data_IF_346771884605
#
_entry.id   IF_346771884605
#
_cell.length_a   1.000
_cell.length_b   1.000
_cell.length_c   1.000
_cell.angle_alpha   90.00
_cell.angle_beta   90.00
_cell.angle_gamma   90.00
#
_symmetry.space_group_name_H-M   'P 1'
#
loop_
_entity.id
_entity.type
_entity.pdbx_description
1 polymer ?
#
# COMPACT_ATOMS: atom_id res chain seq x y z
N UNK A 1 -6.26 -3.01 19.49
CA UNK A 1 -5.63 -4.34 20.58
C UNK A 1 -4.31 -4.95 19.08
N UNK A 2 -5.08 -5.62 18.03
CA UNK A 2 -4.27 -6.06 16.98
C UNK A 2 -3.20 -5.29 16.53
N UNK A 3 -3.62 -3.95 16.01
CA UNK A 3 -1.61 -2.98 16.20
C UNK A 3 -0.63 -3.23 17.08
N UNK A 4 -1.30 -2.88 18.17
CA UNK A 4 -0.26 -2.81 19.34
C UNK A 4 0.15 -4.22 19.58
N UNK A 5 -0.05 -5.34 18.81
CA UNK A 5 0.26 -6.77 19.10
C UNK A 5 1.58 -6.99 17.89
N UNK A 6 0.90 -6.42 16.79
CA UNK A 6 1.79 -5.94 15.69
C UNK A 6 2.80 -5.59 15.60
N UNK A 7 3.04 -3.96 16.34
CA UNK A 7 4.17 -3.15 16.52
C UNK A 7 5.07 -4.11 17.73
N UNK A 8 4.45 -4.69 18.43
CA UNK A 8 5.26 -5.27 19.36
C UNK A 8 5.82 -6.55 18.95
N UNK A 9 5.29 -6.95 18.41
CA UNK A 9 5.85 -7.80 17.47
C UNK A 9 7.03 -7.86 16.58
N UNK A 10 7.10 -6.41 16.14
CA UNK A 10 8.66 -6.45 15.17
C UNK A 10 9.88 -6.55 15.91
N UNK A 11 10.02 -6.40 17.10
CA UNK A 11 10.96 -6.09 18.36
C UNK A 11 11.67 -7.57 18.55
N UNK A 12 10.52 -8.47 19.07
CA UNK A 12 10.95 -10.15 18.93
C UNK A 12 11.48 -10.87 17.19
N UNK A 13 10.93 -10.27 16.78
CA UNK A 13 11.17 -10.88 15.05
C UNK A 13 12.50 -10.17 14.45
N UNK A 14 12.74 -8.98 14.99
CA UNK A 14 13.79 -8.28 14.66
C UNK A 14 15.00 -9.33 15.37
N UNK A 15 14.82 -9.16 16.73
CA UNK A 15 15.71 -10.07 17.71
C UNK A 15 15.93 -11.39 16.77
N UNK A 16 14.91 -12.22 16.73
CA UNK A 16 15.24 -13.06 16.32
C UNK A 16 15.72 -13.60 14.76
N UNK A 17 16.03 -12.58 13.77
CA UNK A 17 16.95 -12.38 12.71
C UNK A 17 17.97 -12.29 12.86
N UNK A 18 18.28 -11.39 14.34
CA UNK A 18 19.70 -11.05 14.49
C UNK A 18 20.48 -11.91 15.19
N UNK A 19 19.50 -12.63 16.22
CA UNK A 19 19.96 -14.17 16.90
C UNK A 19 19.58 -15.51 16.86
N UNK A 20 20.45 -16.40 17.27
CA UNK A 20 20.13 -17.72 16.96
C UNK A 20 19.28 -18.28 18.23
N UNK A 21 18.17 -17.75 18.87
CA UNK A 21 17.53 -17.75 19.93
C UNK A 21 16.67 -18.04 19.11
N UNK A 22 16.01 -19.41 19.04
CA UNK A 22 14.54 -19.98 19.01
C UNK A 22 13.39 -19.08 19.33
N UNK A 23 13.66 -18.99 20.97
CA UNK A 23 12.69 -17.84 21.38
C UNK A 23 11.82 -16.23 21.18
N UNK A 24 12.81 -16.11 20.88
CA UNK A 24 12.63 -14.30 20.14
C UNK A 24 11.54 -14.46 19.25
N UNK A 25 11.98 -15.78 17.78
CA UNK A 25 11.47 -16.29 16.88
C UNK A 25 9.91 -16.54 16.72
N UNK A 26 9.56 -17.75 17.99
CA UNK A 26 8.95 -18.12 18.30
C UNK A 26 7.43 -16.91 19.46
N UNK A 27 8.17 -16.33 20.00
CA UNK A 27 7.08 -14.95 20.73
C UNK A 27 6.37 -14.25 19.44
N UNK A 28 7.78 -13.62 18.44
CA UNK A 28 7.27 -12.75 17.51
C UNK A 28 6.23 -12.97 16.77
N UNK A 29 6.14 -14.92 16.41
CA UNK A 29 5.26 -15.31 15.67
C UNK A 29 3.60 -15.50 16.19
N UNK A 30 4.06 -16.12 17.44
CA UNK A 30 2.74 -15.90 18.45
C UNK A 30 2.17 -14.45 18.31
N UNK A 31 2.83 -13.53 18.73
CA UNK A 31 2.14 -11.81 19.04
C UNK A 31 1.67 -11.95 17.13
N UNK A 32 2.17 -12.12 16.03
CA UNK A 32 1.60 -11.78 15.13
C UNK A 32 0.81 -13.10 14.73
N UNK A 33 0.48 -14.00 15.03
CA UNK A 33 -0.52 -14.68 15.09
C UNK A 33 -1.99 -14.45 16.20
N UNK A 34 -2.09 -13.77 17.20
CA UNK A 34 -2.68 -13.30 17.45
C UNK A 34 -3.24 -12.11 17.46
N UNK A 35 -2.48 -11.04 16.86
CA UNK A 35 -2.92 -9.90 15.98
C UNK A 35 -3.78 -10.31 14.93
N UNK A 36 -3.18 -11.37 14.35
CA UNK A 36 -4.17 -11.98 12.83
C UNK A 36 -5.79 -12.49 13.50
N UNK A 37 -5.48 -13.20 14.35
CA UNK A 37 -6.92 -13.52 15.10
C UNK A 37 -7.48 -12.68 15.42
N UNK A 38 -7.62 -11.46 16.07
CA UNK A 38 -7.77 -10.51 16.58
C UNK A 38 -8.45 -9.35 15.25
N UNK A 39 -7.78 -9.34 14.17
CA UNK A 39 -8.11 -8.72 13.10
C UNK A 39 -9.25 -9.32 12.62
N UNK A 40 -9.24 -11.52 11.95
CA UNK A 40 -9.87 -12.03 11.76
C UNK A 40 -11.51 -11.79 12.74
N UNK A 41 -11.75 -11.60 13.75
CA UNK A 41 -12.69 -11.19 15.11
C UNK A 41 -13.59 -10.15 14.40
N UNK A 42 -12.43 -9.09 14.47
CA UNK A 42 -13.15 -7.82 13.92
C UNK A 42 -13.30 -7.54 12.26
N UNK A 43 -12.97 -8.36 11.76
CA UNK A 43 -13.58 -8.25 10.30
C UNK A 43 -14.92 -8.65 10.37
N UNK A 44 -14.91 -10.15 10.93
CA UNK A 44 -16.41 -10.50 11.50
C UNK A 44 -17.31 -10.04 12.34
N UNK A 45 -16.97 -9.68 13.24
CA UNK A 45 -18.23 -8.70 14.22
C UNK A 45 -18.57 -7.58 13.71
N UNK A 46 -17.47 -6.90 12.13
CA UNK A 46 -18.03 -5.47 11.63
C UNK A 46 -18.98 -6.26 10.63
N UNK A 47 -18.95 -7.13 9.94
CA UNK A 47 -19.46 -7.51 9.30
C UNK A 47 -20.76 -7.95 9.81
N UNK A 48 -20.92 -8.17 10.52
CA UNK A 48 -22.27 -8.98 11.34
C UNK A 48 -23.24 -7.26 12.05
N UNK A 49 -22.55 -6.53 12.15
CA UNK A 49 -22.79 -5.47 12.66
C UNK A 49 -23.39 -4.28 11.87
N UNK A 50 -22.78 -4.43 10.05
CA UNK A 50 -23.20 -3.81 9.34
C UNK A 50 -24.35 -4.58 8.13
N UNK A 51 -24.21 -5.47 8.28
CA UNK A 51 -25.15 -6.76 7.63
C UNK A 51 -24.54 -6.73 5.55
N UNK A 52 -23.52 -6.47 5.97
CA UNK A 52 -22.21 -6.42 4.13
C UNK A 52 -20.80 -6.51 4.91
N UNK A 53 -20.16 -7.34 4.04
CA UNK A 53 -19.13 -7.58 3.84
C UNK A 53 -18.21 -5.63 4.06
N UNK A 54 -17.60 -5.72 5.34
CA UNK A 54 -16.64 -4.18 5.41
C UNK A 54 -15.65 -4.53 4.46
N UNK A 55 -15.43 -3.77 3.46
CA UNK A 55 -14.74 -3.59 2.40
C UNK A 55 -15.56 -2.11 1.24
N UNK A 56 -16.41 -1.52 2.07
CA UNK A 56 -17.02 -0.51 0.93
C UNK A 56 -16.55 0.81 1.69
N UNK A 57 -16.03 0.94 2.17
CA UNK A 57 -15.14 2.11 2.42
C UNK A 57 -13.20 2.18 2.86
N UNK A 58 -12.97 3.54 2.26
CA UNK A 58 -11.39 3.27 2.64
C UNK A 58 -10.86 2.88 4.13
N UNK A 59 -11.52 3.10 4.86
CA UNK A 59 -10.70 2.80 6.30
C UNK A 59 -11.15 0.89 6.50
N UNK A 60 -12.32 0.18 5.75
CA UNK A 60 -12.18 -0.96 5.60
C UNK A 60 -11.89 -1.56 4.38
N UNK A 61 -11.39 -1.35 3.40
CA UNK A 61 -10.78 -1.24 2.30
C UNK A 61 -9.02 -1.70 3.18
N UNK A 62 -8.90 -0.40 3.84
CA UNK A 62 -7.25 -0.54 3.84
C UNK A 62 -7.40 -1.57 5.00
N UNK A 63 -8.14 -1.61 6.19
CA UNK A 63 -8.34 -2.86 7.55
C UNK A 63 -7.99 -4.16 6.40
N UNK A 64 -9.03 -4.45 5.63
CA UNK A 64 -8.98 -5.52 4.74
C UNK A 64 -7.58 -6.24 4.29
N UNK A 65 -7.06 -5.00 3.75
CA UNK A 65 -5.63 -5.13 3.04
C UNK A 65 -4.99 -5.16 3.77
N UNK A 66 -4.50 -4.92 5.07
CA UNK A 66 -3.50 -5.06 6.17
C UNK A 66 -3.84 -6.30 7.15
N UNK A 67 -4.77 -6.93 7.00
CA UNK A 67 -5.43 -8.50 7.36
C UNK A 67 -5.01 -9.25 6.41
N UNK A 68 -5.60 -8.84 5.13
CA UNK A 68 -4.52 -10.11 4.01
C UNK A 68 -3.16 -9.57 3.51
N UNK A 69 -2.48 -8.97 3.97
CA UNK A 69 -0.84 -8.30 3.99
C UNK A 69 -0.38 -9.64 5.38
N UNK A 70 -1.19 -9.65 6.42
CA UNK A 70 -0.20 -9.92 8.25
C UNK A 70 -1.07 -11.79 7.39
N UNK A 71 -2.30 -12.50 6.99
CA UNK A 71 -2.29 -13.61 6.87
C UNK A 71 -1.40 -13.98 5.28
N UNK A 72 -0.87 -13.28 4.32
CA UNK A 72 0.24 -13.81 3.33
C UNK A 72 1.49 -14.10 4.11
N UNK A 73 1.87 -12.87 4.95
CA UNK A 73 3.08 -13.40 5.82
C UNK A 73 3.17 -14.30 6.54
N UNK A 74 2.02 -14.75 7.41
CA UNK A 74 1.93 -16.28 8.18
C UNK A 74 1.91 -17.32 7.36
N UNK A 75 1.68 -17.30 6.31
CA UNK A 75 1.26 -18.69 5.29
C UNK A 75 2.75 -18.46 4.82
N UNK A 76 3.45 -17.63 4.75
CA UNK A 76 4.68 -18.10 3.84
C UNK A 76 5.76 -17.95 5.16
N UNK A 77 5.53 -17.89 6.20
CA UNK A 77 6.38 -18.22 7.31
C UNK A 77 5.87 -19.93 8.26
N UNK A 78 4.87 -20.17 7.55
CA UNK A 78 4.50 -21.57 7.77
C UNK A 78 4.91 -22.60 6.40
N UNK A 79 5.07 -22.06 5.48
CA UNK A 79 5.59 -23.40 4.07
C UNK A 79 6.89 -22.75 4.56
N UNK A 80 7.76 -22.04 4.49
CA UNK A 80 9.41 -21.62 4.38
C UNK A 80 9.94 -21.83 5.48
N UNK A 81 9.25 -20.84 6.92
CA UNK A 81 10.25 -20.81 8.09
C UNK A 81 10.57 -19.60 8.32
N UNK A 82 10.33 -18.65 7.11
CA UNK A 82 11.04 -17.29 7.05
C UNK A 82 11.00 -15.99 7.77
N UNK A 83 11.56 -16.05 8.40
CA UNK A 83 11.24 -14.60 9.89
C UNK A 83 11.39 -13.73 8.98
N UNK A 84 12.10 -13.49 7.92
CA UNK A 84 13.07 -11.81 7.83
C UNK A 84 11.89 -11.29 7.01
N UNK A 85 10.78 -12.41 6.23
CA UNK A 85 9.46 -11.48 5.36
C UNK A 85 9.20 -10.62 6.27
N UNK A 86 8.38 -10.93 7.32
CA UNK A 86 7.93 -10.53 8.39
C UNK A 86 8.35 -8.64 8.84
N UNK A 87 9.85 -8.53 8.98
CA UNK A 87 10.67 -7.73 9.36
C UNK A 87 10.18 -6.54 8.61
N UNK A 88 9.35 -6.90 7.05
CA UNK A 88 9.11 -6.18 5.71
C UNK A 88 7.41 -5.76 5.74
N UNK A 89 7.10 -6.94 5.95
CA UNK A 89 5.32 -6.92 5.35
C UNK A 89 4.87 -6.87 6.53
N UNK A 90 5.08 -7.08 7.51
CA UNK A 90 4.50 -6.34 8.87
C UNK A 90 4.37 -4.64 9.70
N UNK A 91 6.04 -4.32 9.52
CA UNK A 91 5.35 -2.56 9.59
C UNK A 91 4.63 -2.12 8.10
N UNK A 92 4.75 -2.46 6.81
CA UNK A 92 4.30 -2.20 5.80
C UNK A 92 2.39 -2.14 6.28
N UNK A 93 2.20 -3.55 6.67
CA UNK A 93 0.86 -3.28 7.26
C UNK A 93 0.40 -2.58 8.60
N UNK A 94 1.01 -2.35 9.66
CA UNK A 94 1.16 -1.44 10.40
C UNK A 94 0.71 -0.28 9.80
N UNK A 95 1.38 0.40 8.44
CA UNK A 95 1.50 1.21 7.93
C UNK A 95 0.35 1.63 7.35
N UNK A 96 -0.56 0.69 6.68
CA UNK A 96 -1.78 0.63 6.36
C UNK A 96 -3.00 0.39 7.11
N UNK A 97 -2.96 0.06 8.22
CA UNK A 97 -3.70 -0.09 9.58
C UNK A 97 -3.45 1.63 9.89
N UNK A 98 -2.55 2.24 10.00
CA UNK A 98 -2.43 3.21 10.87
C UNK A 98 -3.32 4.49 10.08
N UNK A 99 -2.88 4.58 8.58
CA UNK A 99 -3.16 5.01 8.26
C UNK A 99 -4.98 5.02 7.37
N UNK A 100 -5.69 3.72 7.12
CA UNK A 100 -6.72 3.21 7.37
C UNK A 100 -7.30 4.40 8.69
N UNK A 101 -6.84 4.48 9.92
CA UNK A 101 -7.42 4.90 11.00
C UNK A 101 -7.60 6.61 11.23
N UNK A 102 -7.48 7.20 10.11
CA UNK A 102 -7.52 8.97 10.20
C UNK A 102 -9.20 8.62 8.51
N UNK A 103 -9.34 7.91 8.22
CA UNK A 103 -10.72 7.75 7.26
C UNK A 103 -11.59 7.40 8.26
N UNK A 104 -13.02 8.08 7.91
CA UNK A 104 -13.85 7.77 8.61
C UNK A 104 -14.69 6.45 9.16
N UNK A 105 -14.56 5.96 10.20
CA UNK A 105 -14.68 4.67 10.43
C UNK A 105 -16.85 4.53 10.70
N UNK A 106 -17.53 5.66 10.61
CA UNK A 106 -19.12 5.24 10.52
C UNK A 106 -19.30 4.40 9.81
N UNK A 107 -20.86 3.77 9.97
CA UNK A 107 -21.37 3.05 9.05
C UNK A 107 -22.43 4.31 7.69
N UNK A 108 -21.89 4.58 6.14
CA UNK A 108 -22.80 5.23 5.65
C UNK A 108 -23.64 4.27 4.73
N UNK A 109 -25.17 4.45 4.58
CA UNK A 109 -25.98 3.74 3.69
C UNK A 109 -24.87 3.59 1.98
N UNK A 110 -24.76 2.11 1.45
CA UNK A 110 -24.33 1.95 0.63
C UNK A 110 -24.72 2.67 -0.50
N UNK A 111 -23.90 3.41 -1.12
CA UNK A 111 -24.77 4.18 -2.65
C UNK A 111 -24.93 3.10 -3.33
N UNK A 112 -26.05 3.21 -4.75
CA UNK A 112 -26.47 1.91 -5.20
C UNK A 112 -25.46 1.47 -6.03
N UNK A 113 -24.66 2.07 -6.43
CA UNK A 113 -23.50 0.75 -7.10
C UNK A 113 -22.81 0.11 -6.43
N UNK A 114 -22.59 0.08 -5.07
CA UNK A 114 -21.88 -0.71 -4.12
C UNK A 114 -23.14 -1.64 -3.78
N UNK A 115 -24.34 -1.71 -4.06
CA UNK A 115 -24.92 -2.57 -3.58
C UNK A 115 -24.83 -3.93 -4.39
N UNK A 116 -24.09 -4.16 -4.95
CA UNK A 116 -23.48 -6.04 -5.70
C UNK A 116 -22.85 -6.21 -4.88
N UNK A 117 -22.86 -8.22 -4.73
CA UNK A 117 -21.99 -9.20 -4.19
C UNK A 117 -20.85 -9.24 -4.89
N UNK A 118 -20.68 -8.90 -6.47
CA UNK A 118 -20.18 -8.91 -7.10
C UNK A 118 -19.41 -7.97 -6.95
N UNK A 119 -19.58 -6.60 -6.61
CA UNK A 119 -18.79 -5.63 -5.78
C UNK A 119 -17.73 -6.12 -4.84
N UNK A 120 -18.43 -6.70 -3.97
CA UNK A 120 -17.83 -7.49 -2.56
C UNK A 120 -16.47 -8.41 -3.36
N UNK A 121 -16.93 -9.68 -3.51
CA UNK A 121 -16.44 -10.74 -4.18
C UNK A 121 -15.04 -9.65 -5.29
N UNK A 122 -15.08 -8.27 -6.23
CA UNK A 122 -13.75 -8.12 -7.04
C UNK A 122 -13.29 -7.73 -6.05
N UNK A 123 -13.38 -6.71 -4.85
CA UNK A 123 -12.69 -5.33 -3.96
C UNK A 123 -12.18 -6.92 -3.25
N UNK A 124 -12.58 -7.79 -2.35
CA UNK A 124 -11.41 -8.77 -1.69
C UNK A 124 -10.71 -9.38 -2.26
N UNK A 125 -11.30 -9.98 -3.48
CA UNK A 125 -9.94 -10.51 -4.39
C UNK A 125 -9.14 -9.72 -5.07
N UNK A 126 -8.93 -8.70 -5.28
CA UNK A 126 -8.07 -7.67 -6.11
C UNK A 126 -7.13 -7.63 -4.82
N UNK A 127 -8.05 -7.08 -3.40
CA UNK A 127 -7.24 -6.81 -2.09
C UNK A 127 -6.31 -7.55 -1.41
N UNK A 128 -7.03 -8.72 -1.66
CA UNK A 128 -6.30 -10.38 -1.23
C UNK A 128 -4.69 -10.30 -2.28
N UNK A 129 -4.90 -10.80 -3.57
CA UNK A 129 -3.97 -10.87 -4.38
C UNK A 129 -3.08 -9.62 -4.11
N UNK A 130 -3.32 -7.96 -4.41
CA UNK A 130 -2.45 -7.42 -4.17
C UNK A 130 -1.70 -7.30 -2.75
N UNK A 131 -1.91 -8.44 -1.51
CA UNK A 131 -1.53 -8.70 -0.64
C UNK A 131 -0.40 -9.44 -0.78
N UNK A 132 -0.75 -10.76 -1.26
CA UNK A 132 0.02 -11.67 -1.89
C UNK A 132 1.11 -11.01 -3.12
N UNK A 133 1.03 -10.32 -3.87
CA UNK A 133 1.72 -9.38 -4.82
C UNK A 133 2.86 -8.83 -3.70
N UNK A 134 2.30 -8.29 -2.67
CA UNK A 134 3.41 -7.39 -1.76
C UNK A 134 4.68 -8.22 -1.36
N UNK A 135 3.70 -9.87 -0.93
CA UNK A 135 4.90 -10.46 -0.26
C UNK A 135 6.28 -10.96 -1.64
N UNK A 136 5.58 -10.99 -2.73
CA UNK A 136 7.05 -10.94 -3.71
C UNK A 136 7.41 -9.66 -4.05
N UNK A 137 7.21 -8.74 -3.96
CA UNK A 137 7.63 -7.21 -3.82
C UNK A 137 8.82 -7.15 -2.35
N UNK A 138 8.60 -7.93 -1.12
CA UNK A 138 8.99 -7.87 -0.06
C UNK A 138 10.03 -8.71 -0.49
N UNK A 139 9.92 -10.15 -0.52
CA UNK A 139 11.00 -10.86 -1.30
C UNK A 139 12.09 -10.67 -2.43
N UNK A 140 11.71 -9.79 -3.43
CA UNK A 140 12.44 -9.10 -4.23
C UNK A 140 13.12 -8.23 -3.43
N UNK A 141 12.81 -7.35 -2.65
CA UNK A 141 13.38 -6.32 -2.09
C UNK A 141 14.46 -6.84 -1.32
N UNK A 142 14.11 -7.81 -0.46
CA UNK A 142 14.86 -8.85 0.79
C UNK A 142 16.68 -9.32 -0.04
N UNK A 143 15.67 -9.66 -1.69
CA UNK A 143 17.10 -10.55 -2.51
C UNK A 143 18.23 -9.32 -2.33
N UNK A 144 17.30 -8.11 -3.16
CA UNK A 144 18.33 -7.58 -3.77
C UNK A 144 19.55 -6.52 -2.57
N UNK A 145 18.53 -6.60 -1.35
CA UNK A 145 19.47 -6.16 -0.19
C UNK A 145 20.57 -7.13 0.00
N UNK A 146 20.61 -8.53 0.16
CA UNK A 146 21.16 -9.40 0.35
C UNK A 146 22.38 -9.89 -0.90
N UNK A 147 21.89 -9.50 -2.09
CA UNK A 147 22.92 -9.98 -3.11
C UNK A 147 23.74 -8.58 -3.71
N UNK A 148 23.33 -7.48 -3.71
CA UNK A 148 23.59 -5.67 -4.37
C UNK A 148 24.85 -5.99 -3.42
N UNK A 149 26.10 -5.68 -4.02
CA UNK A 149 27.21 -4.71 -2.92
C UNK A 149 26.61 -2.75 -3.02
N UNK A 150 25.85 -2.70 -2.00
CA UNK A 150 25.42 -1.57 -1.65
C UNK A 150 26.60 -0.24 -1.86
N UNK A 151 27.94 -0.86 -1.23
CA UNK A 151 29.12 -0.16 -1.45
C UNK A 151 29.53 0.64 -2.63
N UNK A 152 29.27 -0.27 -3.33
CA UNK A 152 29.60 0.64 -5.06
C UNK A 152 28.21 1.03 -5.53
N UNK A 153 28.84 2.13 -5.95
CA UNK A 153 27.69 3.45 -7.15
C UNK A 153 27.52 2.31 -8.53
N UNK A 154 26.04 1.92 -8.51
CA UNK A 154 25.33 0.95 -9.41
C UNK A 154 23.90 1.31 -10.01
N UNK A 155 23.51 1.55 -11.28
CA UNK A 155 22.32 1.19 -11.42
C UNK A 155 21.16 1.20 -10.57
N UNK A 156 21.52 -0.53 -10.52
CA UNK A 156 20.84 -1.37 -9.60
C UNK A 156 21.06 -1.19 -7.64
N UNK A 157 21.87 -0.24 -7.44
CA UNK A 157 21.85 0.19 -5.78
C UNK A 157 21.96 1.78 -5.73
N UNK A 158 21.59 2.47 -6.50
CA UNK A 158 20.57 3.74 -6.79
C UNK A 158 19.13 3.47 -6.76
N UNK A 159 18.63 2.36 -7.65
CA UNK A 159 17.51 1.98 -7.95
C UNK A 159 16.89 1.46 -6.23
N UNK A 160 17.69 0.64 -5.63
CA UNK A 160 17.15 -0.30 -4.63
C UNK A 160 17.25 1.25 -3.73
N UNK A 161 18.07 1.77 -2.95
CA UNK A 161 17.78 3.19 -2.48
C UNK A 161 16.63 3.90 -2.93
N UNK A 162 16.50 4.24 -4.02
CA UNK A 162 15.25 4.70 -4.23
C UNK A 162 13.77 4.11 -3.75
N UNK A 163 13.79 2.91 -3.93
CA UNK A 163 12.56 2.22 -3.46
C UNK A 163 12.24 2.00 -2.26
N UNK A 164 13.80 2.31 -1.11
CA UNK A 164 13.92 2.52 -0.11
C UNK A 164 13.23 3.91 0.34
N UNK A 165 14.14 4.93 -0.49
CA UNK A 165 13.50 5.96 -0.53
C UNK A 165 11.91 6.32 -0.45
N UNK A 166 10.91 5.73 -1.41
CA UNK A 166 9.74 5.33 -1.28
C UNK A 166 9.12 4.95 -0.28
N UNK A 167 9.54 4.11 0.18
CA UNK A 167 8.96 3.82 1.58
C UNK A 167 9.13 4.29 2.74
N UNK A 168 10.60 5.46 3.31
CA UNK A 168 10.38 6.74 4.03
C UNK A 168 9.93 7.52 3.56
N UNK A 169 9.19 7.61 2.65
CA UNK A 169 8.08 8.84 1.96
C UNK A 169 6.85 8.19 2.27
N UNK A 170 6.34 6.88 2.30
CA UNK A 170 5.33 6.33 2.74
C UNK A 170 4.93 6.74 4.69
N UNK A 171 6.14 6.41 4.94
CA UNK A 171 6.57 6.66 6.72
C UNK A 171 6.47 7.88 7.20
N UNK A 172 6.95 8.75 6.41
CA UNK A 172 6.63 10.24 6.73
C UNK A 172 5.17 10.68 6.37
N UNK A 173 4.90 10.46 5.46
CA UNK A 173 3.25 10.53 4.81
C UNK A 173 2.08 10.11 6.43
N UNK A 174 2.54 9.15 6.92
CA UNK A 174 1.69 8.75 7.86
C UNK A 174 2.00 9.68 9.27
N UNK A 175 3.42 10.01 9.46
CA UNK A 175 3.75 10.75 10.42
C UNK A 175 2.98 11.93 10.21
N UNK A 176 3.09 12.66 9.23
CA UNK A 176 2.22 14.27 9.33
C UNK A 176 1.28 13.76 9.10
N UNK A 177 0.05 12.76 8.59
CA UNK A 177 -1.50 12.70 8.30
C UNK A 177 -1.63 12.42 10.09
N UNK A 178 -0.82 11.57 10.51
CA UNK A 178 -1.17 11.49 12.50
C UNK A 178 -1.06 12.66 12.78
N UNK A 179 -0.31 13.77 12.85
CA UNK A 179 0.16 15.03 13.47
C UNK A 179 -0.95 15.62 13.24
N UNK A 180 -1.79 15.87 11.98
CA UNK A 180 -2.52 17.35 11.52
C UNK A 180 -4.09 16.24 12.25
N UNK A 181 -4.36 15.15 12.08
CA UNK A 181 -5.04 14.31 12.33
C UNK A 181 -5.44 14.86 13.87
N UNK A 182 -4.57 14.43 15.01
CA UNK A 182 -4.60 14.64 16.34
C UNK A 182 -4.54 16.35 16.83
N UNK A 183 -4.20 16.96 15.70
CA UNK A 183 -4.77 17.98 16.03
C UNK A 183 -5.65 18.58 15.68
N UNK A 184 -6.53 18.01 15.12
CA UNK A 184 -7.52 18.16 14.55
C UNK A 184 -7.63 19.41 13.81
N UNK A 185 -6.97 19.28 13.01
CA UNK A 185 -6.94 20.02 11.72
C UNK A 185 -8.07 20.25 10.62
N UNK A 186 -9.12 20.90 10.51
CA UNK A 186 -9.62 20.87 9.39
C UNK A 186 -9.94 22.12 8.95
N UNK A 187 -10.04 22.33 7.38
CA UNK A 187 -10.37 23.84 6.93
C UNK A 187 -10.87 23.46 5.74
N UNK A 188 -12.08 24.37 6.15
CA UNK A 188 -13.29 23.99 4.74
C UNK A 188 -12.68 25.30 3.95
N UNK A 189 -12.56 24.84 2.77
CA UNK A 189 -12.30 25.88 1.32
C UNK A 189 -12.96 25.69 0.27
N UNK A 190 -13.69 26.46 -0.27
CA UNK A 190 -14.60 26.88 -1.70
C UNK A 190 -13.61 27.41 -2.64
N UNK A 191 -14.12 26.47 -3.30
CA UNK A 191 -13.24 27.22 -5.01
C UNK A 191 -14.34 26.65 -6.33
N UNK A 192 -14.16 27.29 -7.15
CA UNK A 192 -15.10 26.90 -8.42
C UNK A 192 -14.30 25.56 -8.99
N UNK A 193 -14.89 24.41 -9.89
CA UNK A 193 -14.39 23.06 -10.16
C UNK A 193 -14.41 23.88 -11.73
N UNK A 194 -13.60 22.49 -12.74
CA UNK A 194 -13.96 22.65 -13.63
C UNK A 194 -14.78 23.13 -14.77
N UNK A 195 -16.23 22.89 -14.05
CA UNK A 195 -17.53 23.17 -15.05
C UNK A 195 -17.99 24.60 -14.69
N UNK A 196 -17.44 25.26 -13.49
CA UNK A 196 -17.59 26.87 -13.01
C UNK A 196 -18.77 26.39 -11.86
N UNK A 197 -19.02 24.99 -11.07
CA UNK A 197 -19.52 25.20 -10.23
C UNK A 197 -18.79 24.79 -8.79
N UNK A 198 -19.42 26.12 -7.54
CA UNK A 198 -18.81 25.68 -6.80
C UNK A 198 -18.63 24.79 -6.13
N UNK A 199 -17.67 24.23 -5.42
CA UNK A 199 -17.65 23.11 -4.96
C UNK A 199 -16.42 23.67 -3.32
N UNK A 200 -16.97 22.56 -1.89
CA UNK A 200 -16.27 22.54 -1.11
C UNK A 200 -15.53 21.29 -0.89
N UNK A 201 -14.33 21.73 0.17
CA UNK A 201 -13.28 20.52 0.14
C UNK A 201 -12.71 21.05 1.45
N UNK A 202 -12.92 19.60 2.37
CA UNK A 202 -12.25 19.43 3.72
C UNK A 202 -10.56 19.52 3.81
N UNK A 203 -10.01 20.12 4.01
CA UNK A 203 -8.53 19.98 3.92
C UNK A 203 -7.92 19.71 5.35
N UNK A 204 -7.89 17.89 5.19
CA UNK A 204 -7.09 17.57 6.86
C UNK A 204 -5.90 17.93 7.07
N UNK A 205 -5.07 18.57 6.25
CA UNK A 205 -3.86 19.04 6.10
C UNK A 205 -3.56 20.11 5.97
N UNK A 206 -2.39 21.56 6.26
CA UNK A 206 -2.77 22.63 5.96
C UNK A 206 -2.70 22.72 4.18
N UNK A 207 -3.08 23.41 3.65
CA UNK A 207 -2.90 23.43 2.11
C UNK A 207 -1.83 24.38 1.81
N UNK A 208 -1.04 23.75 1.39
CA UNK A 208 0.21 24.25 0.76
C UNK A 208 -0.32 24.36 -0.76
N UNK A 209 -0.85 23.86 -1.29
CA UNK A 209 -1.01 23.76 -2.89
C UNK A 209 -3.55 23.59 -2.66
N UNK A 210 -3.66 24.89 -3.70
CA UNK A 210 -5.17 24.86 -3.64
C UNK A 210 -6.03 24.93 -4.98
N UNK A 211 -7.24 24.60 -5.47
CA UNK A 211 -7.45 25.12 -6.11
C UNK A 211 -7.50 26.57 -6.51
N UNK A 212 -7.44 27.35 -7.96
CA UNK A 212 -7.34 28.37 -8.19
C UNK A 212 -8.43 29.06 -7.82
N UNK A 213 -8.81 30.18 -7.11
CA UNK A 213 -9.41 31.59 -6.58
C UNK A 213 -10.11 31.01 -5.33
N UNK A 214 -9.17 29.47 -4.27
CA UNK A 214 -9.93 29.05 -3.28
C UNK A 214 -9.63 29.69 -2.11
N UNK A 215 -10.98 29.70 -1.40
CA UNK A 215 -11.00 30.77 -0.41
C UNK A 215 -11.71 30.17 0.72
N UNK A 216 -11.22 30.47 2.28
CA UNK A 216 -12.05 30.13 3.29
C UNK A 216 -13.48 30.69 3.62
N UNK A 217 -14.35 29.83 4.21
CA UNK A 217 -15.33 30.47 4.90
C UNK A 217 -15.46 31.80 4.77
N UNK A 218 -14.70 32.48 5.30
CA UNK A 218 -14.72 34.00 5.81
C UNK A 218 -13.75 34.96 4.29
N UNK A 219 -13.69 33.94 3.46
CA UNK A 219 -13.62 34.63 2.20
C UNK A 219 -12.05 35.10 2.10
N UNK A 220 -11.43 34.78 2.90
CA UNK A 220 -9.69 34.71 2.93
C UNK A 220 -9.05 33.70 1.84
N UNK A 221 -8.14 34.48 0.91
CA UNK A 221 -7.35 33.37 0.14
C UNK A 221 -6.46 32.25 1.06
N UNK A 222 -6.27 31.02 0.45
CA UNK A 222 -5.68 30.18 1.18
C UNK A 222 -4.51 29.33 0.39
N UNK A 223 -3.76 28.82 1.41
CA UNK A 223 -2.94 28.35 0.30
C UNK A 223 -1.48 28.94 -0.12
N UNK A 224 -0.22 28.23 -0.40
CA UNK A 224 0.93 28.65 -0.83
C UNK A 224 1.25 29.09 -1.83
N UNK A 225 0.56 27.87 -2.97
CA UNK A 225 0.80 27.60 -4.59
C UNK A 225 -1.03 27.67 -4.76
N UNK A 226 -1.54 28.12 -6.30
CA UNK A 226 -2.60 27.53 -6.77
C UNK A 226 -2.34 27.05 -8.07
N UNK A 227 -3.46 26.09 -8.42
CA UNK A 227 -3.37 24.93 -9.04
C UNK A 227 -4.83 25.18 -10.11
N UNK A 228 -4.26 24.32 -11.28
CA UNK A 228 -5.57 24.38 -12.15
C UNK A 228 -6.66 23.83 -11.50
N UNK A 229 -8.09 24.15 -12.08
CA UNK A 229 -9.42 23.49 -11.27
C UNK A 229 -9.47 21.85 -12.01
N UNK A 230 -8.95 21.17 -12.44
CA UNK A 230 -9.23 20.17 -13.63
C UNK A 230 -8.35 19.11 -12.77
N UNK A 231 -7.47 19.41 -11.26
CA UNK A 231 -6.80 18.48 -10.55
C UNK A 231 -7.41 18.66 -9.25
N UNK A 232 -7.48 17.27 -8.46
CA UNK A 232 -7.77 17.08 -7.48
C UNK A 232 -6.59 17.65 -6.36
N UNK A 233 -6.47 19.27 -6.12
CA UNK A 233 -5.63 20.18 -5.11
C UNK A 233 -5.84 19.21 -3.87
N UNK A 234 -6.62 19.15 -3.38
CA UNK A 234 -6.41 18.55 -1.96
C UNK A 234 -5.43 16.96 -1.89
N UNK A 235 -5.93 16.24 -2.36
CA UNK A 235 -4.70 14.96 -2.64
C UNK A 235 -3.98 15.76 -2.83
N UNK A 236 -3.21 16.52 -3.94
CA UNK A 236 -1.86 16.54 -4.60
C UNK A 236 -1.03 17.32 -3.26
N UNK A 237 -1.68 17.76 -1.98
CA UNK A 237 -0.84 18.70 -1.36
C UNK A 237 -0.66 17.47 -0.44
N UNK A 238 -1.69 16.29 -0.10
CA UNK A 238 -1.43 15.34 0.71
C UNK A 238 0.10 14.43 0.26
N UNK A 239 0.23 14.23 -0.76
CA UNK A 239 1.29 13.96 -1.78
C UNK A 239 2.87 14.75 -1.41
N UNK A 240 2.56 16.27 -1.58
CA UNK A 240 3.53 17.20 -1.43
C UNK A 240 4.05 17.06 0.40
N UNK A 241 2.86 17.00 1.17
CA UNK A 241 3.48 16.22 2.30
C UNK A 241 4.53 15.27 2.38
N UNK A 242 3.72 13.98 2.20
CA UNK A 242 4.38 12.70 1.85
C UNK A 242 5.92 13.02 1.73
N UNK A 243 5.72 13.85 0.66
CA UNK A 243 7.33 14.03 -0.30
C UNK A 243 8.12 14.36 0.99
N UNK A 244 7.63 15.72 1.19
CA UNK A 244 8.25 17.34 2.37
C UNK A 244 8.61 16.21 3.42
N UNK A 245 7.92 15.48 4.51
CA UNK A 245 8.25 15.05 5.37
C UNK A 245 9.33 14.03 4.85
N UNK A 246 8.91 13.02 4.07
CA UNK A 246 9.76 11.99 3.90
C UNK A 246 11.18 12.58 3.75
N UNK A 247 11.60 13.40 2.93
CA UNK A 247 12.80 13.95 2.85
C UNK A 247 13.53 14.63 3.47
N UNK A 248 12.28 15.07 4.75
CA UNK A 248 13.32 15.43 5.56
C UNK A 248 13.31 14.07 6.35
N UNK A 249 12.90 12.96 6.84
CA UNK A 249 13.06 12.08 7.59
C UNK A 249 14.38 10.99 7.21
N UNK A 250 13.98 11.15 5.78
CA UNK A 250 15.24 10.28 4.68
C UNK A 250 16.67 10.86 5.21
N UNK A 251 16.54 12.54 5.01
CA UNK A 251 17.91 13.23 5.04
C UNK A 251 18.09 13.35 6.54
N UNK A 252 17.49 13.13 7.96
CA UNK A 252 17.74 12.96 9.33
C UNK A 252 18.36 11.43 9.61
N UNK A 253 17.86 10.59 8.68
CA UNK A 253 18.32 8.83 8.90
C UNK A 253 19.46 9.13 8.37
N UNK A 254 19.75 9.86 7.30
CA UNK A 254 21.46 9.88 6.46
C UNK A 254 22.29 10.64 7.30
N UNK A 255 21.91 11.72 7.92
CA UNK A 255 22.65 12.98 8.97
C UNK A 255 23.13 11.78 9.88
N UNK A 256 21.98 11.27 10.77
CA UNK A 256 22.59 10.48 12.35
C UNK A 256 22.90 9.22 12.12
N UNK A 257 22.82 8.59 11.06
CA UNK A 257 23.75 7.30 11.11
C UNK A 257 24.90 7.15 9.58
N UNK A 258 25.04 8.38 8.86
CA UNK A 258 25.86 8.67 8.01
C UNK A 258 25.65 7.44 6.84
N UNK A 259 24.72 6.96 6.77
CA UNK A 259 24.75 5.84 5.89
C UNK A 259 23.58 5.65 4.93
N UNK A 260 23.92 5.37 4.12
CA UNK A 260 22.07 4.82 3.15
C UNK A 260 21.23 4.09 3.63
N UNK A 261 19.98 4.02 3.29
CA UNK A 261 19.32 3.20 4.24
C UNK A 261 19.30 1.98 3.84
N UNK A 262 20.10 1.18 2.56
CA UNK A 262 20.23 0.30 2.45
C UNK A 262 21.06 -0.32 2.98
N UNK A 263 22.06 0.44 3.18
CA UNK A 263 23.69 0.07 4.45
C UNK A 263 22.79 -0.56 5.50
N UNK A 264 21.99 0.23 6.22
CA UNK A 264 21.35 0.25 7.26
C UNK A 264 20.55 -1.08 7.04
N UNK A 265 19.69 -1.41 6.65
CA UNK A 265 18.73 -2.85 6.02
C UNK A 265 19.48 -3.75 5.56
N UNK A 266 20.86 -3.65 4.89
CA UNK A 266 21.45 -4.74 4.38
C UNK A 266 21.73 -6.07 5.57
N UNK A 267 22.44 -5.87 6.95
CA UNK A 267 22.49 -6.59 7.85
C UNK A 267 21.73 -7.65 8.18
N UNK A 268 20.66 -7.00 7.91
CA UNK A 268 18.95 -8.26 8.35
C UNK A 268 18.55 -8.80 7.63
N UNK A 269 19.01 -8.93 6.65
CA UNK A 269 19.00 -9.79 4.78
C UNK A 269 19.91 -10.79 5.45
N UNK A 270 21.49 -10.65 5.97
CA UNK A 270 22.37 -11.33 5.51
C UNK A 270 22.18 -12.96 5.58
N UNK A 271 21.42 -13.35 6.97
CA UNK A 271 20.67 -14.85 6.97
C UNK A 271 20.32 -15.34 6.05
N UNK A 272 19.52 -14.76 4.80
CA UNK A 272 18.88 -15.65 4.03
C UNK A 272 19.20 -15.71 3.22
N UNK A 273 19.06 -16.90 2.46
CA UNK A 273 19.15 -17.87 1.50
C UNK A 273 18.56 -16.97 0.15
N UNK A 274 19.27 -16.02 -1.07
CA UNK A 274 18.95 -15.32 -2.13
C UNK A 274 17.69 -16.47 -3.11
N UNK A 275 18.04 -17.41 -3.45
CA UNK A 275 17.64 -18.38 -3.94
C UNK A 275 16.18 -18.59 -3.59
N UNK A 276 16.16 -19.44 -2.12
CA UNK A 276 15.03 -19.12 -1.38
C UNK A 276 13.97 -17.81 -1.80
N UNK A 277 14.56 -16.68 -1.60
CA UNK A 277 13.84 -15.41 -1.48
C UNK A 277 13.20 -14.62 -3.01
N UNK A 278 13.94 -15.54 -3.97
CA UNK A 278 13.61 -15.57 -5.41
C UNK A 278 12.44 -16.55 -5.80
N UNK A 279 12.99 -17.70 -5.26
CA UNK A 279 11.41 -18.55 -4.81
C UNK A 279 9.98 -18.09 -4.38
N UNK A 280 10.45 -17.44 -3.13
CA UNK A 280 9.33 -17.20 -2.77
C UNK A 280 7.98 -16.20 -3.62
N UNK A 281 9.29 -15.40 -3.87
CA UNK A 281 8.83 -14.24 -4.99
C UNK A 281 7.92 -14.65 -6.08
N UNK A 282 8.45 -15.62 -6.61
CA UNK A 282 7.83 -16.56 -7.89
C UNK A 282 6.67 -17.44 -7.16
N UNK A 283 6.50 -17.98 -6.86
CA UNK A 283 5.87 -18.58 -5.76
C UNK A 283 4.30 -17.63 -5.57
N UNK A 284 4.69 -16.15 -4.86
CA UNK A 284 3.59 -15.34 -4.59
C UNK A 284 3.24 -14.91 -5.92
N UNK A 285 4.00 -14.37 -6.94
CA UNK A 285 3.14 -14.05 -8.01
C UNK A 285 2.91 -15.36 -9.11
N UNK A 286 2.66 -16.19 -8.81
CA UNK A 286 2.22 -17.83 -9.50
C UNK A 286 0.88 -17.82 -8.52
N UNK A 287 0.53 -17.55 -7.42
CA UNK A 287 -0.90 -17.54 -6.67
C UNK A 287 -1.44 -16.42 -6.45
N UNK A 288 -0.98 -14.81 -6.33
CA UNK A 288 -1.07 -13.56 -6.56
C UNK A 288 -1.86 -13.43 -8.19
N UNK A 289 -1.23 -14.02 -9.23
CA UNK A 289 -1.72 -13.41 -10.42
C UNK A 289 -2.80 -13.86 -11.11
N UNK A 290 -3.45 -15.22 -10.64
CA UNK A 290 -4.81 -15.53 -11.26
C UNK A 290 -5.33 -15.18 -10.14
N UNK A 291 -5.43 -15.06 -9.01
CA UNK A 291 -6.49 -13.84 -7.79
C UNK A 291 -6.32 -12.74 -8.64
N UNK A 292 -5.52 -11.70 -9.02
CA UNK A 292 -5.44 -10.73 -9.44
C UNK A 292 -6.40 -10.84 -10.96
N UNK A 293 -6.19 -11.42 -11.89
CA UNK A 293 -7.11 -11.78 -13.30
C UNK A 293 -8.45 -12.15 -12.63
N UNK A 294 -8.88 -13.02 -11.83
CA UNK A 294 -10.47 -13.23 -10.96
C UNK A 294 -11.14 -11.13 -10.56
N UNK A 295 -9.94 -11.09 -9.59
CA UNK A 295 -10.46 -9.79 -9.10
C UNK A 295 -10.33 -8.98 -9.64
N UNK A 296 -9.58 -8.22 -10.10
CA UNK A 296 -9.23 -7.19 -11.35
C UNK A 296 -9.53 -6.78 -12.50
N UNK A 297 -9.79 -7.93 -12.99
CA UNK A 297 -10.30 -8.16 -14.31
C UNK A 297 -11.83 -8.87 -14.26
N UNK A 298 -11.76 -10.22 -13.97
CA UNK A 298 -13.27 -10.62 -14.05
C UNK A 298 -14.45 -10.15 -13.72
N UNK A 299 -14.34 -10.49 -12.08
CA UNK A 299 -15.34 -9.83 -11.33
C UNK A 299 -15.55 -8.26 -11.39
N UNK A 300 -14.53 -7.37 -11.93
CA UNK A 300 -14.63 -6.52 -11.98
C UNK A 300 -15.73 -5.57 -13.13
N UNK A 301 -15.16 -6.70 -14.34
CA UNK A 301 -16.37 -6.51 -15.45
C UNK A 301 -17.26 -6.95 -15.18
N UNK A 302 -18.18 -8.06 -14.64
CA UNK A 302 -19.38 -8.48 -13.88
C UNK A 302 -20.14 -7.45 -12.89
N UNK A 303 -19.22 -6.71 -12.54
CA UNK A 303 -19.76 -5.49 -11.48
C UNK A 303 -19.88 -4.61 -12.54
N UNK A 304 -18.81 -4.33 -13.00
CA UNK A 304 -19.02 -2.74 -14.06
C UNK A 304 -20.44 -2.94 -15.12
N UNK A 305 -20.86 -4.05 -15.68
CA UNK A 305 -21.98 -4.51 -16.58
C UNK A 305 -22.78 -4.04 -15.51
N UNK A 306 -23.53 -4.52 -14.17
CA UNK A 306 -24.20 -4.38 -13.51
C UNK A 306 -24.41 -3.37 -12.72
N UNK A 307 -23.18 -2.27 -12.95
CA UNK A 307 -23.22 -0.69 -11.84
C UNK A 307 -23.52 0.42 -13.17
N UNK A 308 -23.03 0.09 -14.22
CA UNK A 308 -22.93 0.67 -15.26
C UNK A 308 -23.48 0.46 -17.18
N UNK A 309 -23.86 -0.29 -16.98
CA UNK A 309 -24.44 -1.22 -17.90
C UNK A 309 -22.88 -1.66 -19.22
N UNK A 310 -21.66 -1.40 -18.76
CA UNK A 310 -20.64 -1.90 -19.68
C UNK A 310 -19.76 -2.65 -18.72
N UNK A 311 -19.10 -3.68 -19.40
CA UNK A 311 -17.97 -4.89 -18.90
C UNK A 311 -16.86 -3.32 -18.96
N UNK A 312 -16.67 -2.75 -19.42
CA UNK A 312 -15.44 -1.92 -19.92
C UNK A 312 -15.56 -0.61 -20.18
N UNK A 313 -14.99 0.27 -19.96
CA UNK A 313 -15.10 1.81 -19.88
C UNK A 313 -13.90 2.60 -20.55
N UNK A 314 -12.70 1.77 -20.17
CA UNK A 314 -10.93 2.16 -20.79
C UNK A 314 -10.88 3.41 -19.50
N UNK A 315 -11.47 3.75 -18.98
CA UNK A 315 -11.41 4.69 -17.50
C UNK A 315 -9.54 4.08 -17.05
N UNK A 316 -8.90 4.69 -16.42
CA UNK A 316 -7.71 5.11 -16.00
C UNK A 316 -7.37 3.84 -15.00
N UNK A 317 -8.43 3.68 -14.31
CA UNK A 317 -8.00 2.32 -13.10
C UNK A 317 -8.50 0.88 -13.93
N UNK A 318 -9.50 0.77 -15.02
CA UNK A 318 -9.49 -0.31 -15.53
C UNK A 318 -7.91 -0.76 -16.96
N UNK A 319 -7.69 0.62 -17.13
CA UNK A 319 -6.40 0.52 -17.97
C UNK A 319 -4.99 0.29 -17.23
N UNK A 320 -4.94 0.68 -15.86
CA UNK A 320 -3.66 0.32 -14.96
C UNK A 320 -3.88 -1.05 -14.42
N UNK A 321 -5.23 -1.76 -14.35
CA UNK A 321 -5.45 -2.85 -14.00
C UNK A 321 -4.66 -4.05 -15.18
N UNK A 322 -5.27 -3.83 -16.38
CA UNK A 322 -4.93 -4.42 -17.53
C UNK A 322 -3.48 -4.58 -17.74
N UNK A 323 -2.72 -3.17 -17.27
CA UNK A 323 -1.65 -3.20 -17.37
C UNK A 323 -0.92 -3.79 -16.25
N UNK A 324 -1.62 -4.04 -15.01
CA UNK A 324 -0.91 -5.02 -13.94
C UNK A 324 -1.03 -5.99 -14.25
N UNK A 325 -2.08 -6.13 -14.89
CA UNK A 325 -2.46 -7.97 -15.53
C UNK A 325 -1.54 -8.64 -16.51
N UNK A 326 -1.22 -7.69 -17.63
CA UNK A 326 0.06 -7.76 -18.31
C UNK A 326 1.21 -8.00 -18.37
N UNK A 327 1.59 -7.16 -16.90
CA UNK A 327 2.98 -6.90 -16.65
C UNK A 327 3.18 -8.64 -15.84
N UNK A 328 2.41 -8.81 -14.74
CA UNK A 328 2.32 -10.30 -13.92
C UNK A 328 2.34 -11.24 -14.88
N UNK A 329 1.93 -11.17 -16.21
CA UNK A 329 1.72 -12.69 -17.05
C UNK A 329 3.25 -12.25 -17.53
N UNK A 330 3.40 -11.16 -17.96
CA UNK A 330 5.27 -11.32 -18.90
C UNK A 330 6.18 -11.40 -17.75
N UNK A 331 6.00 -11.47 -16.57
CA UNK A 331 6.68 -11.94 -15.10
C UNK A 331 6.61 -13.48 -15.48
N UNK A 332 5.60 -14.31 -15.39
CA UNK A 332 5.83 -15.19 -15.07
C UNK A 332 5.83 -15.78 -16.59
N UNK A 333 6.22 -15.13 -17.73
CA UNK A 333 6.20 -15.95 -18.99
C UNK A 333 7.47 -15.62 -19.04
N UNK A 334 8.68 -15.15 -18.86
CA UNK A 334 9.73 -14.87 -18.17
C UNK A 334 10.71 -15.82 -17.46
N UNK A 335 9.71 -15.81 -16.42
CA UNK A 335 10.17 -16.89 -15.44
C UNK A 335 10.47 -18.45 -16.36
N UNK A 336 8.95 -18.77 -16.63
CA UNK A 336 8.91 -20.01 -17.49
C UNK A 336 9.69 -20.16 -18.53
N UNK A 337 9.99 -19.00 -19.96
CA UNK A 337 10.37 -19.59 -20.76
C UNK A 337 11.88 -18.94 -21.70
N UNK A 338 12.27 -18.00 -20.05
CA UNK A 338 13.50 -17.76 -20.46
C UNK A 338 14.39 -18.04 -19.34
N UNK A 339 14.23 -18.79 -18.04
CA UNK A 339 14.76 -19.03 -16.59
C UNK A 339 14.91 -18.02 -16.51
N UNK A 340 14.18 -17.06 -16.37
CA UNK A 340 14.69 -15.80 -15.17
C UNK A 340 15.13 -15.93 -13.75
N UNK A 341 16.04 -15.77 -13.16
CA UNK A 341 16.24 -15.77 -11.84
C UNK A 341 16.94 -14.76 -11.15
N UNK A 342 16.90 -14.65 -9.87
CA UNK A 342 17.63 -13.65 -8.82
C UNK A 342 17.33 -12.40 -9.35
N UNK A 343 18.11 -11.53 -9.87
CA UNK A 343 18.35 -9.69 -9.64
C UNK A 343 17.29 -9.68 -11.04
N UNK A 344 17.06 -10.15 -12.27
CA UNK A 344 16.12 -9.88 -12.98
C UNK A 344 14.64 -9.63 -12.32
N UNK A 345 14.41 -10.96 -12.13
CA UNK A 345 12.78 -11.26 -11.19
C UNK A 345 12.76 -10.52 -9.41
N UNK A 346 13.60 -10.13 -9.22
CA UNK A 346 13.59 -9.23 -8.06
C UNK A 346 13.38 -8.10 -8.89
N UNK A 347 13.47 -7.42 -9.43
CA UNK A 347 13.65 -6.14 -10.01
C UNK A 347 11.93 -5.84 -10.64
N UNK A 348 11.48 -6.91 -11.50
CA UNK A 348 10.23 -7.40 -11.86
C UNK A 348 9.11 -7.15 -10.81
N UNK A 349 9.45 -7.97 -10.17
CA UNK A 349 8.58 -8.00 -8.44
C UNK A 349 8.40 -6.61 -8.13
N UNK A 350 9.47 -5.87 -7.79
CA UNK A 350 9.29 -4.71 -6.92
C UNK A 350 8.66 -3.54 -8.68
N UNK A 351 8.95 -3.86 -10.18
CA UNK A 351 8.19 -2.66 -11.00
C UNK A 351 7.08 -2.99 -10.67
N UNK A 352 6.07 -4.42 -10.76
CA UNK A 352 4.81 -4.86 -10.65
C UNK A 352 4.14 -4.86 -9.76
N UNK A 353 4.67 -4.54 -8.22
CA UNK A 353 3.82 -4.02 -7.50
C UNK A 353 4.17 -2.40 -7.48
N UNK A 354 5.10 -1.38 -7.97
CA UNK A 354 5.38 0.00 -8.31
C UNK A 354 3.90 -0.19 -9.04
N UNK A 355 3.77 -0.58 -10.07
CA UNK A 355 2.45 -0.67 -10.46
C UNK A 355 1.24 -0.60 -9.69
N UNK A 356 1.01 -1.77 -9.10
CA UNK A 356 -0.48 -1.67 -8.08
C UNK A 356 0.01 -0.38 -7.40
N UNK A 357 0.71 0.04 -7.06
CA UNK A 357 0.82 1.49 -5.97
C UNK A 357 0.18 2.49 -7.05
N UNK A 358 0.95 2.80 -8.11
CA UNK A 358 0.64 3.62 -9.32
C UNK A 358 -0.46 3.82 -9.29
N UNK A 359 -0.80 2.46 -9.74
CA UNK A 359 -3.04 2.43 -9.87
C UNK A 359 -3.68 2.80 -8.63
N UNK A 360 -3.17 2.69 -7.60
CA UNK A 360 -3.99 3.18 -6.33
C UNK A 360 -3.77 4.30 -5.62
N UNK A 361 -2.72 4.87 -5.97
CA UNK A 361 -2.54 6.62 -5.53
C UNK A 361 -2.62 7.32 -6.82
N UNK A 362 -1.48 7.40 -7.78
CA UNK A 362 -1.51 8.05 -8.91
C UNK A 362 -2.68 8.45 -9.71
N UNK A 363 -3.47 7.18 -10.29
CA UNK A 363 -4.58 7.14 -10.78
C UNK A 363 -5.68 8.23 -9.97
N UNK A 364 -5.82 7.78 -8.68
CA UNK A 364 -6.83 8.42 -7.83
C UNK A 364 -6.55 10.35 -8.19
N UNK A 365 -5.19 10.56 -8.03
CA UNK A 365 -5.38 11.95 -8.17
C UNK A 365 -5.07 12.57 -9.57
N UNK A 366 -4.50 11.88 -10.33
CA UNK A 366 -4.45 12.70 -11.58
C UNK A 366 -6.27 12.60 -12.32
N UNK A 367 -6.83 11.92 -12.20
CA UNK A 367 -7.92 11.78 -13.12
C UNK A 367 -9.26 11.61 -12.44
N UNK A 368 -10.35 12.11 -12.20
CA UNK A 368 -11.58 12.43 -12.08
C UNK A 368 -12.34 11.33 -12.43
N UNK A 369 -11.87 9.91 -12.10
CA UNK A 369 -13.00 8.23 -12.96
C UNK A 369 -14.20 8.23 -12.28
N UNK A 370 -14.97 7.64 -12.71
CA UNK A 370 -16.53 7.02 -12.16
C UNK A 370 -15.87 6.31 -10.97
N UNK A 371 -14.55 6.18 -10.51
CA UNK A 371 -14.37 4.77 -9.60
C UNK A 371 -13.42 5.81 -8.43
N UNK A 372 -13.72 7.44 -8.29
CA UNK A 372 -13.85 7.97 -7.14
C UNK A 372 -14.07 7.80 -6.14
N UNK A 373 -13.57 6.92 -4.84
CA UNK A 373 -14.33 6.86 -3.91
C UNK A 373 -14.26 8.40 -3.14
N UNK A 374 -14.85 8.76 -3.01
CA UNK A 374 -16.11 10.07 -2.81
C UNK A 374 -15.14 9.88 -1.06
#
# INVERSE_FOLDING_TARGET
>A
MAFILLLIAIVPLGLAVKSKGKMFGKLGIFLTYAAFVLQLVYFVVRWVAVDHAPVSNMYEFMTFFGIMLTGSYLIIHFLYKQLVVGLFTIPVSLIILGYGSVFAKEVSPLVPSLQSHWLTIHVMTVAFSSAILSVSFATGLIFLLRTLDVSKKSISTYSLEFVLYCLVVVIGFIGISTFFSLTAYDLQVQFENAQGQSEKAVYSMKPLIVNKGAVTENGDAVGLFEMTNKIDAKKLNSIVWAFMIGTVLYTAIRLVTRKSVSVILKPWTSRVQPQLMDEISYRAVVIGFPLFALGGLLFAMIWAQIAWSRYWGWDPKEVWALITFLFYAAFLHFRLSKGWEGEKTAWLAIIGFGIIVFNQVFVNLVIAGLHSYA
#
